data_IF_533963266443
#
_entry.id   IF_533963266443
#
_cell.length_a   1.000
_cell.length_b   1.000
_cell.length_c   1.000
_cell.angle_alpha   90.00
_cell.angle_beta   90.00
_cell.angle_gamma   90.00
#
_symmetry.space_group_name_H-M   'P 1'
#
loop_
_entity.id
_entity.type
_entity.pdbx_description
1 polymer ?
#
# COMPACT_ATOMS: atom_id res chain seq x y z
N UNK A 1 -16.84 2.85 21.21
CA UNK A 1 -16.51 2.46 19.83
C UNK A 1 -17.20 3.93 19.02
N UNK A 2 -18.09 5.07 19.27
CA UNK A 2 -18.50 5.97 18.30
C UNK A 2 -17.13 6.81 18.83
N UNK A 3 -16.82 7.19 19.75
CA UNK A 3 -15.34 8.51 19.57
C UNK A 3 -14.07 8.03 18.85
N UNK A 4 -13.98 6.84 18.52
CA UNK A 4 -13.43 6.87 17.73
C UNK A 4 -13.78 6.72 16.61
N UNK A 5 -14.88 6.81 16.33
CA UNK A 5 -15.00 7.14 15.01
C UNK A 5 -15.32 8.47 14.81
N UNK A 6 -16.08 9.12 15.69
CA UNK A 6 -15.80 10.80 15.60
C UNK A 6 -14.83 11.03 15.36
N UNK A 7 -14.08 10.67 16.46
CA UNK A 7 -12.09 11.48 15.94
C UNK A 7 -11.60 10.98 14.50
N UNK A 8 -11.80 9.85 14.21
CA UNK A 8 -11.45 9.39 12.59
C UNK A 8 -12.11 10.43 12.08
N UNK A 9 -13.67 10.67 11.69
CA UNK A 9 -14.62 11.28 10.81
C UNK A 9 -13.87 12.91 10.47
N UNK A 10 -13.54 13.29 11.91
CA UNK A 10 -13.37 14.87 12.16
C UNK A 10 -11.96 14.78 11.79
N UNK A 11 -10.88 14.16 12.34
CA UNK A 11 -9.33 14.51 12.13
C UNK A 11 -8.79 13.99 10.96
N UNK A 12 -9.31 12.88 9.80
CA UNK A 12 -9.17 12.43 9.13
C UNK A 12 -9.86 12.88 8.10
N UNK A 13 -11.23 12.14 7.55
CA UNK A 13 -11.90 12.48 6.73
C UNK A 13 -12.55 13.70 6.05
N UNK A 14 -13.07 14.80 6.98
CA UNK A 14 -13.67 15.93 6.78
C UNK A 14 -12.12 16.71 5.75
N UNK A 15 -10.85 16.94 6.16
CA UNK A 15 -10.19 17.28 5.76
C UNK A 15 -9.65 16.96 4.44
N UNK A 16 -9.43 15.55 4.53
CA UNK A 16 -9.09 14.71 2.58
C UNK A 16 -10.47 15.33 2.26
N UNK A 17 -11.58 15.30 2.34
CA UNK A 17 -12.58 15.12 1.28
C UNK A 17 -13.06 16.82 1.03
N UNK A 18 -12.44 17.70 1.69
CA UNK A 18 -12.21 19.51 1.91
C UNK A 18 -11.08 19.34 0.66
N UNK A 19 -10.27 18.86 0.42
CA UNK A 19 -9.26 18.87 0.03
C UNK A 19 -9.17 18.75 -1.50
N UNK A 20 -10.03 17.41 -1.30
CA UNK A 20 -10.40 16.67 -2.71
C UNK A 20 -11.71 17.19 -3.49
N UNK A 21 -12.13 18.39 -2.88
CA UNK A 21 -13.40 18.79 -3.42
C UNK A 21 -12.88 20.38 -3.96
N UNK A 22 -12.13 20.54 -3.39
CA UNK A 22 -11.21 22.40 -3.61
C UNK A 22 -10.52 21.39 -4.81
N UNK A 23 -9.59 20.90 -5.39
CA UNK A 23 -8.97 20.27 -6.21
C UNK A 23 -9.77 19.51 -7.27
N UNK A 24 -11.05 19.54 -7.14
CA UNK A 24 -11.61 19.13 -8.03
C UNK A 24 -12.74 20.12 -8.74
N UNK A 25 -12.95 21.53 -7.82
CA UNK A 25 -13.22 22.46 -8.43
C UNK A 25 -11.94 23.26 -9.01
N UNK A 26 -11.11 23.35 -8.67
CA UNK A 26 -9.82 23.82 -9.38
C UNK A 26 -9.59 22.96 -11.09
N UNK A 27 -9.54 22.06 -11.05
CA UNK A 27 -9.67 21.01 -12.21
C UNK A 27 -10.73 20.80 -12.86
N UNK A 28 -11.63 22.32 -13.07
CA UNK A 28 -12.58 21.99 -13.75
C UNK A 28 -13.43 20.55 -14.22
N UNK A 29 -13.91 20.17 -12.88
CA UNK A 29 -14.85 19.20 -12.41
C UNK A 29 -14.48 18.05 -12.79
N UNK A 30 -12.90 17.71 -13.48
CA UNK A 30 -12.80 16.32 -13.83
C UNK A 30 -12.23 15.68 -12.75
N UNK A 31 -12.84 14.66 -12.65
CA UNK A 31 -12.66 13.74 -11.56
C UNK A 31 -11.58 12.82 -11.39
N UNK A 32 -10.86 12.55 -12.41
CA UNK A 32 -9.88 12.01 -12.48
C UNK A 32 -8.43 12.10 -12.63
N UNK A 33 -8.66 13.94 -12.66
CA UNK A 33 -7.26 14.35 -13.10
C UNK A 33 -7.11 15.25 -11.43
N UNK A 34 -8.06 15.47 -10.70
CA UNK A 34 -8.15 16.07 -9.32
C UNK A 34 -7.59 14.79 -8.21
N UNK A 35 -8.04 13.16 -8.52
CA UNK A 35 -7.36 12.14 -8.13
C UNK A 35 -5.70 12.27 -8.02
N UNK A 36 -5.50 12.02 -9.25
CA UNK A 36 -4.05 12.34 -9.87
C UNK A 36 -3.33 13.60 -8.63
N UNK A 37 -3.87 14.85 -8.94
CA UNK A 37 -3.17 15.99 -8.23
C UNK A 37 -3.38 15.25 -6.92
N UNK A 38 -4.21 15.30 -5.96
CA UNK A 38 -4.33 14.52 -4.58
C UNK A 38 -3.67 13.62 -4.29
N UNK A 39 -3.36 12.25 -4.91
CA UNK A 39 -2.71 11.47 -4.82
C UNK A 39 -1.08 12.11 -4.68
N UNK A 40 -0.34 12.99 -5.66
CA UNK A 40 0.32 13.41 -5.56
C UNK A 40 1.14 14.51 -4.53
N UNK A 41 -0.16 15.12 -4.11
CA UNK A 41 0.01 16.15 -3.09
C UNK A 41 0.37 15.28 -1.76
N UNK A 42 -0.45 14.18 -1.60
CA UNK A 42 -0.46 13.52 -0.38
C UNK A 42 0.93 13.09 -0.40
N UNK A 43 1.61 12.02 -1.75
CA UNK A 43 2.88 11.41 -1.31
C UNK A 43 3.71 12.29 -1.52
N UNK A 44 4.15 13.94 -2.14
CA UNK A 44 5.06 15.01 -1.74
C UNK A 44 4.72 15.04 -0.08
N UNK A 45 3.73 15.18 0.31
CA UNK A 45 3.34 15.78 1.54
C UNK A 45 4.05 14.53 3.23
N UNK A 46 3.82 12.90 2.56
CA UNK A 46 4.02 12.02 3.35
C UNK A 46 5.83 11.22 2.55
N UNK A 47 5.94 11.43 1.49
CA UNK A 47 7.39 11.65 1.15
C UNK A 47 8.97 11.83 1.94
N UNK A 48 8.62 12.95 3.14
CA UNK A 48 9.89 12.63 4.54
C UNK A 48 9.48 11.36 5.50
N UNK A 49 8.23 11.46 5.63
CA UNK A 49 8.03 9.93 6.72
C UNK A 49 8.09 8.70 5.92
N UNK A 50 7.96 8.66 4.28
CA UNK A 50 8.35 7.48 4.07
C UNK A 50 9.60 7.19 3.60
N UNK A 51 10.69 8.16 3.64
CA UNK A 51 12.07 8.30 3.90
C UNK A 51 12.99 7.66 5.58
N UNK A 52 11.82 8.21 5.93
CA UNK A 52 11.85 7.79 7.72
C UNK A 52 11.89 6.16 7.61
N UNK A 53 10.61 5.61 7.15
CA UNK A 53 10.54 4.27 6.95
C UNK A 53 11.32 3.38 6.21
N UNK A 54 12.09 4.11 4.99
CA UNK A 54 13.24 3.19 4.31
C UNK A 54 14.31 3.08 5.11
N UNK A 55 14.97 4.24 5.65
CA UNK A 55 15.96 4.33 6.72
C UNK A 55 15.92 2.66 7.54
N UNK A 56 14.36 2.74 8.36
CA UNK A 56 14.32 2.06 9.54
C UNK A 56 14.27 0.42 8.60
N UNK A 57 14.21 0.27 8.06
CA UNK A 57 14.22 -1.03 6.74
C UNK A 57 15.44 -1.50 6.12
N UNK A 58 16.20 -0.71 6.24
CA UNK A 58 18.13 -0.55 5.62
C UNK A 58 18.50 -1.06 7.36
N UNK A 59 18.44 -0.51 8.45
CA UNK A 59 18.91 -0.95 9.60
C UNK A 59 18.21 -2.34 10.10
N UNK A 60 16.78 -2.47 9.93
CA UNK A 60 16.49 -3.97 10.22
C UNK A 60 17.66 -5.02 9.23
N UNK A 61 17.73 -4.69 8.00
CA UNK A 61 18.33 -5.75 6.46
C UNK A 61 19.71 -5.95 7.46
N UNK A 62 20.36 -5.03 8.14
CA UNK A 62 21.55 -5.29 8.28
C UNK A 62 21.63 -5.85 9.70
N UNK A 63 20.36 -6.27 10.76
CA UNK A 63 20.54 -6.45 11.53
C UNK A 63 20.01 -8.05 11.56
N UNK A 64 19.90 -8.61 9.99
CA UNK A 64 19.28 -9.84 9.62
C UNK A 64 20.22 -10.95 9.94
N UNK A 65 21.53 -10.47 10.05
CA UNK A 65 22.82 -11.76 9.99
C UNK A 65 23.14 -11.84 11.58
N UNK A 66 22.76 -10.86 12.30
CA UNK A 66 22.78 -11.33 14.25
C UNK A 66 21.41 -11.50 14.74
N UNK A 67 20.71 -11.49 13.86
CA UNK A 67 19.55 -12.59 14.16
C UNK A 67 19.46 -14.21 13.73
N UNK A 68 19.82 -14.37 12.84
CA UNK A 68 20.34 -15.68 12.56
C UNK A 68 21.57 -16.20 13.61
N UNK A 69 22.58 -15.67 13.82
CA UNK A 69 23.36 -15.61 14.71
C UNK A 69 22.82 -16.23 16.64
N UNK A 70 21.60 -15.18 16.64
CA UNK A 70 21.14 -15.27 17.89
C UNK A 70 20.14 -16.66 17.83
N UNK A 71 19.45 -16.93 16.97
CA UNK A 71 18.25 -18.30 16.19
C UNK A 71 19.42 -19.28 16.26
N UNK A 72 20.59 -19.54 15.49
CA UNK A 72 22.12 -20.63 16.29
C UNK A 72 22.44 -20.59 17.23
N UNK A 73 22.55 -19.72 18.15
CA UNK A 73 23.10 -20.00 19.67
C UNK A 73 22.13 -20.19 20.49
N UNK A 74 21.18 -19.92 20.36
CA UNK A 74 19.50 -20.29 21.08
C UNK A 74 18.59 -21.32 20.68
N UNK A 75 18.96 -22.12 19.74
CA UNK A 75 17.92 -22.89 18.84
C UNK A 75 16.71 -23.63 19.40
N UNK A 76 17.41 -24.13 21.09
CA UNK A 76 16.93 -24.66 21.90
C UNK A 76 15.66 -24.37 22.80
N UNK A 77 16.22 -22.81 22.79
CA UNK A 77 15.16 -22.08 23.78
C UNK A 77 15.06 -20.67 23.15
N UNK A 78 13.54 -21.03 22.27
CA UNK A 78 12.79 -19.93 21.82
C UNK A 78 12.25 -18.48 22.77
N UNK A 79 12.42 -18.60 23.32
CA UNK A 79 12.11 -17.66 24.94
C UNK A 79 13.11 -16.70 24.99
N UNK A 80 14.22 -17.08 25.00
CA UNK A 80 16.06 -16.34 24.76
C UNK A 80 15.77 -15.79 23.47
N UNK A 81 15.63 -16.90 22.64
CA UNK A 81 15.64 -16.19 21.55
C UNK A 81 14.57 -14.36 21.04
N UNK A 82 13.91 -14.67 21.56
CA UNK A 82 12.89 -13.74 21.07
C UNK A 82 13.41 -12.37 22.54
N UNK A 83 13.71 -12.99 23.41
CA UNK A 83 14.31 -11.89 24.54
C UNK A 83 15.51 -11.01 24.24
N UNK A 84 16.61 -11.52 23.54
CA UNK A 84 17.60 -11.49 23.01
C UNK A 84 17.67 -10.47 21.39
N UNK A 85 16.52 -11.16 20.56
CA UNK A 85 16.26 -10.72 19.62
C UNK A 85 15.51 -8.83 19.90
N UNK A 86 14.15 -8.86 21.11
CA UNK A 86 13.89 -8.02 21.52
C UNK A 86 14.77 -6.58 21.79
N UNK A 87 15.83 -7.25 22.47
CA UNK A 87 17.09 -6.64 23.18
C UNK A 87 18.02 -5.96 21.91
N UNK A 88 18.79 -6.97 21.01
CA UNK A 88 19.16 -6.18 19.87
C UNK A 88 17.81 -5.25 19.07
N UNK A 89 17.01 -5.51 18.92
CA UNK A 89 15.79 -4.12 18.09
C UNK A 89 15.91 -3.55 18.82
N UNK A 90 15.92 -3.03 20.35
CA UNK A 90 16.00 -1.91 21.53
C UNK A 90 17.43 -1.14 21.16
N UNK A 91 18.60 -1.85 21.12
CA UNK A 91 20.09 -1.58 21.20
C UNK A 91 20.06 -0.60 20.01
N UNK A 92 19.93 -1.34 19.16
CA UNK A 92 19.83 -0.62 17.24
C UNK A 92 18.77 0.53 17.42
N UNK A 93 18.06 0.97 17.94
CA UNK A 93 17.37 1.74 17.98
C UNK A 93 15.77 1.40 16.94
N UNK A 94 15.36 0.34 16.16
CA UNK A 94 14.46 0.02 15.37
C UNK A 94 13.10 -0.22 15.96
N UNK A 95 12.16 -0.05 15.20
CA UNK A 95 11.00 0.04 15.57
C UNK A 95 10.31 -1.11 14.55
N UNK A 96 9.93 -2.20 14.56
CA UNK A 96 9.69 -3.59 14.17
C UNK A 96 8.08 -3.08 12.91
N UNK A 97 7.41 -2.54 14.13
CA UNK A 97 6.09 -1.92 13.65
C UNK A 97 6.04 -1.19 12.73
N UNK A 98 6.77 -0.19 12.78
CA UNK A 98 6.97 0.72 11.74
C UNK A 98 7.48 0.93 10.53
N UNK A 99 7.66 -0.91 10.39
CA UNK A 99 7.92 -1.20 9.15
C UNK A 99 7.09 -1.81 7.98
N UNK A 100 5.55 -1.84 8.90
CA UNK A 100 4.48 -2.25 8.55
C UNK A 100 3.52 -1.50 7.68
N UNK A 101 3.74 -0.16 8.02
CA UNK A 101 2.97 0.86 6.85
C UNK A 101 2.61 0.71 5.80
N UNK A 102 4.03 0.76 4.89
CA UNK A 102 3.93 0.67 3.53
C UNK A 102 3.50 -0.36 2.83
N UNK A 103 3.25 -1.54 3.48
CA UNK A 103 1.65 -2.50 3.19
C UNK A 103 0.90 -1.88 3.10
N UNK A 104 -0.10 -1.45 4.23
CA UNK A 104 -0.93 -1.20 4.70
C UNK A 104 -1.06 0.23 3.58
N UNK A 105 -0.19 0.64 2.69
CA UNK A 105 -0.91 1.88 1.64
C UNK A 105 -0.97 1.35 0.23
N UNK A 106 -0.23 -0.06 0.35
CA UNK A 106 -0.02 -0.52 -1.17
C UNK A 106 -1.65 -1.33 -1.33
N UNK A 107 -1.82 -2.27 -0.39
CA UNK A 107 -3.35 -2.87 -0.75
C UNK A 107 -4.25 -2.07 -1.10
N UNK A 108 -4.95 -0.98 -0.71
CA UNK A 108 -5.96 -0.28 -0.64
C UNK A 108 -6.35 0.26 -2.78
N UNK A 109 -4.87 0.80 -2.80
CA UNK A 109 -4.91 0.93 -4.30
C UNK A 109 -4.22 -0.14 -5.55
N UNK A 110 -4.30 -1.53 -4.96
CA UNK A 110 -4.24 -2.75 -5.60
C UNK A 110 -5.90 -2.81 -5.83
N UNK A 111 -6.59 -2.85 -4.76
CA UNK A 111 -8.26 -3.06 -4.75
C UNK A 111 -9.04 -2.28 -5.59
N UNK A 112 -8.51 -1.07 -5.61
CA UNK A 112 -9.12 0.12 -6.10
C UNK A 112 -8.71 0.06 -7.83
N UNK A 113 -7.82 -0.19 -8.39
CA UNK A 113 -7.44 -0.48 -9.63
C UNK A 113 -8.24 -2.01 -9.88
N UNK A 114 -8.03 -3.10 -9.22
CA UNK A 114 -9.22 -4.14 -9.65
C UNK A 114 -10.61 -3.79 -9.80
N UNK A 115 -11.01 -3.19 -8.92
CA UNK A 115 -12.28 -2.81 -9.31
C UNK A 115 -13.00 -1.67 -10.35
N UNK A 116 -11.70 -0.87 -10.73
CA UNK A 116 -11.68 -0.57 -11.49
C UNK A 116 -11.95 -0.90 -12.81
N UNK A 117 -11.19 -1.91 -12.68
CA UNK A 117 -10.88 -2.73 -14.05
C UNK A 117 -11.91 -3.85 -14.41
N UNK A 118 -12.58 -4.14 -13.31
CA UNK A 118 -13.59 -5.09 -13.32
C UNK A 118 -14.93 -4.36 -13.85
N UNK A 119 -14.90 -3.02 -13.03
CA UNK A 119 -16.37 -1.70 -14.15
C UNK A 119 -16.02 -1.78 -15.28
N UNK A 120 -14.85 -1.18 -15.65
CA UNK A 120 -14.75 -1.55 -16.82
C UNK A 120 -15.02 -2.34 -18.11
N UNK A 121 -14.19 -3.49 -17.55
CA UNK A 121 -14.45 -4.86 -18.71
C UNK A 121 -16.15 -5.52 -18.83
N UNK A 122 -16.85 -5.21 -17.46
CA UNK A 122 -18.13 -5.90 -17.14
C UNK A 122 -19.17 -5.21 -17.28
N UNK A 123 -18.83 -4.16 -17.95
CA UNK A 123 -20.42 -3.05 -17.96
C UNK A 123 -20.05 -2.72 -19.48
N UNK A 124 -19.44 -3.56 -20.31
CA UNK A 124 -19.46 -2.87 -22.29
C UNK A 124 -19.22 -4.23 -22.67
N UNK A 125 -20.28 -5.01 -23.10
CA UNK A 125 -19.88 -6.53 -23.71
C UNK A 125 -19.47 -6.14 -24.86
N UNK A 126 -19.65 -4.72 -26.12
CA UNK A 126 -19.56 -4.53 -27.09
C UNK A 126 -18.14 -4.36 -27.33
N UNK A 127 -17.18 -3.63 -26.16
CA UNK A 127 -15.70 -3.47 -26.09
C UNK A 127 -15.15 -4.68 -25.92
N UNK A 128 -15.35 -6.04 -25.74
CA UNK A 128 -14.90 -7.48 -24.96
C UNK A 128 -14.38 -7.60 -27.06
N UNK A 129 -15.19 -7.39 -28.04
CA UNK A 129 -14.82 -7.60 -29.50
C UNK A 129 -13.60 -7.22 -30.05
N UNK A 130 -13.91 -5.97 -29.15
CA UNK A 130 -12.42 -5.01 -30.09
C UNK A 130 -11.20 -5.54 -28.77
N UNK A 131 -11.56 -6.29 -27.44
CA UNK A 131 -10.22 -5.98 -26.90
C UNK A 131 -9.54 -7.59 -27.74
N UNK A 132 -10.62 -8.38 -28.35
CA UNK A 132 -9.73 -9.91 -28.75
C UNK A 132 -8.60 -8.77 -30.18
N UNK A 133 -9.16 -7.98 -30.98
CA UNK A 133 -8.15 -7.15 -31.77
C UNK A 133 -6.61 -6.88 -30.99
N UNK A 134 -6.97 -6.73 -29.99
CA UNK A 134 -5.40 -5.67 -29.49
C UNK A 134 -4.62 -6.86 -28.58
N UNK A 135 -5.61 -7.92 -28.45
CA UNK A 135 -4.38 -9.26 -27.97
C UNK A 135 -3.36 -9.43 -29.14
N UNK A 136 -1.76 -9.70 -28.38
CA UNK A 136 -0.90 -10.32 -29.28
C UNK A 136 -1.38 -11.66 -30.20
N UNK A 137 -0.85 -11.62 -31.66
CA UNK A 137 -1.34 -12.73 -32.30
C UNK A 137 -0.97 -14.03 -31.79
N UNK A 138 0.00 -14.21 -30.90
CA UNK A 138 0.59 -15.33 -30.62
C UNK A 138 0.36 -16.04 -29.02
N UNK A 139 -1.36 -15.53 -28.81
CA UNK A 139 -1.90 -16.41 -27.87
C UNK A 139 -2.89 -16.62 -28.13
N UNK A 140 -2.12 -18.55 -28.22
CA UNK A 140 -3.87 -19.28 -28.87
C UNK A 140 -5.19 -19.68 -28.13
N UNK A 141 -6.27 -18.78 -29.00
CA UNK A 141 -7.42 -19.04 -27.88
C UNK A 141 -8.05 -20.33 -27.87
N UNK A 142 -7.90 -20.82 -26.08
CA UNK A 142 -8.89 -21.76 -25.93
C UNK A 142 -10.18 -22.00 -26.74
N UNK A 143 -10.91 -22.47 -27.79
CA UNK A 143 -12.21 -22.67 -28.10
C UNK A 143 -13.42 -22.98 -27.12
N UNK A 144 -14.11 -21.89 -26.07
CA UNK A 144 -15.32 -22.43 -26.10
C UNK A 144 -16.23 -22.34 -27.08
N UNK A 145 -17.08 -23.43 -27.56
CA UNK A 145 -17.78 -23.45 -28.38
C UNK A 145 -19.01 -23.68 -26.89
N UNK A 146 -20.25 -22.66 -27.32
CA UNK A 146 -21.61 -23.11 -27.26
C UNK A 146 -22.38 -21.67 -27.46
#
# INVERSE_FOLDING_TARGET
MEAVVFLWNELIIRPMLNTLMVLYVICFQQMGIAIILFTLLVRTATMPLTLKQIRQMRVMSVLQPKMKEIQERYRNDRSRVSQETMRMYKEAGVNPIGCLGPLIVQMPILIGLFRVLIQTLFSEPDNLVGLSQKLYTWIPIFPIHS
#
